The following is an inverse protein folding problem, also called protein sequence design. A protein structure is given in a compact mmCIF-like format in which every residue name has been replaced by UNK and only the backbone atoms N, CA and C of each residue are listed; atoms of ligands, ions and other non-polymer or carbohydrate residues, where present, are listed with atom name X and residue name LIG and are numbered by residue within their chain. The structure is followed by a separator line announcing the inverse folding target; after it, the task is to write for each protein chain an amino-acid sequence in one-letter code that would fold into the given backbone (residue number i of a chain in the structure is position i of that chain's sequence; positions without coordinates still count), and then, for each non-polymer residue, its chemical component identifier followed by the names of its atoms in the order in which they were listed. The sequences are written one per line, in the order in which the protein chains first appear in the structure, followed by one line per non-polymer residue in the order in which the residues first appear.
data_IF_380139088999
#
_entry.id   IF_380139088999
#
_cell.length_a   1.000
_cell.length_b   1.000
_cell.length_c   1.000
_cell.angle_alpha   90.00
_cell.angle_beta   90.00
_cell.angle_gamma   90.00
#
_symmetry.space_group_name_H-M   'P 1'
#
loop_
_entity.id
_entity.type
_entity.pdbx_description
1 polymer ?
#
# COMPACT_ATOMS: atom_id res chain seq x y z
N UNK A 1 -10.86 1.72 53.20
CA UNK A 1 -9.17 1.80 53.23
C UNK A 1 -9.19 2.75 51.67
N UNK A 2 -9.04 3.24 51.52
CA UNK A 2 -8.73 4.20 49.85
C UNK A 2 -7.69 3.66 49.73
N UNK A 3 -6.78 2.85 48.78
CA UNK A 3 -5.56 2.86 48.22
C UNK A 3 -5.21 4.17 47.58
N UNK A 4 -3.92 4.67 48.60
CA UNK A 4 -3.52 5.66 47.50
C UNK A 4 -2.74 5.38 46.60
N UNK A 5 -2.96 5.73 45.26
CA UNK A 5 -2.76 5.66 43.88
C UNK A 5 -1.58 6.16 43.98
N UNK A 6 -0.75 5.13 43.81
CA UNK A 6 0.98 5.19 43.47
C UNK A 6 1.35 6.29 43.03
N UNK A 7 2.46 6.84 43.84
CA UNK A 7 2.22 8.62 43.46
C UNK A 7 2.75 9.05 42.58
N UNK A 8 3.62 9.88 42.06
CA UNK A 8 4.28 10.17 40.92
C UNK A 8 4.49 8.77 39.51
N UNK A 9 5.26 8.06 40.42
CA UNK A 9 5.64 6.23 38.96
C UNK A 9 4.72 5.98 38.79
N UNK A 10 3.70 5.80 39.86
CA UNK A 10 2.25 4.56 39.28
C UNK A 10 1.36 5.53 37.83
N UNK A 11 1.51 6.99 38.51
CA UNK A 11 0.87 7.75 36.99
C UNK A 11 1.79 7.91 35.80
N UNK A 12 2.56 7.76 35.85
CA UNK A 12 3.74 7.46 34.68
C UNK A 12 3.59 6.41 34.45
N UNK A 13 3.34 5.06 34.83
CA UNK A 13 3.38 3.84 34.58
C UNK A 13 2.57 3.87 33.74
N UNK A 14 0.78 4.25 34.29
CA UNK A 14 -0.44 4.19 33.89
C UNK A 14 -0.41 4.78 31.81
N UNK A 15 0.44 5.82 32.39
CA UNK A 15 0.34 6.90 31.17
C UNK A 15 1.30 6.16 30.02
N UNK A 16 2.38 5.33 30.49
CA UNK A 16 3.45 4.20 29.47
C UNK A 16 2.96 3.06 29.14
N UNK A 17 1.66 2.61 29.66
CA UNK A 17 0.73 1.26 29.56
C UNK A 17 0.27 1.34 28.50
N UNK A 18 0.23 0.51 27.28
CA UNK A 18 -0.69 0.48 26.01
C UNK A 18 -2.01 0.48 26.21
N UNK A 19 -3.12 1.64 25.97
CA UNK A 19 -4.19 1.24 25.90
C UNK A 19 -4.54 0.02 25.46
N UNK A 20 -5.66 0.18 26.52
CA UNK A 20 -7.26 -1.47 25.89
C UNK A 20 -7.50 -0.86 24.84
N UNK A 21 -8.07 -1.91 24.60
CA UNK A 21 -8.40 -2.41 22.73
C UNK A 21 -9.24 -1.31 22.34
N UNK A 22 -10.24 -1.31 22.88
CA UNK A 22 -11.40 -0.38 22.91
C UNK A 22 -11.27 0.92 22.85
N UNK A 23 -10.47 1.66 23.20
CA UNK A 23 -10.09 2.80 23.45
C UNK A 23 -8.60 3.30 22.46
N UNK A 24 -8.47 2.28 21.59
CA UNK A 24 -7.31 2.76 20.95
C UNK A 24 -7.98 3.51 19.69
N UNK A 25 -7.27 4.56 19.43
CA UNK A 25 -7.70 6.10 18.44
C UNK A 25 -7.19 5.38 16.84
N UNK A 26 -6.90 4.46 17.05
CA UNK A 26 -6.15 4.07 15.67
C UNK A 26 -6.38 2.29 15.33
N UNK A 27 -6.90 1.80 15.02
CA UNK A 27 -7.25 0.78 14.32
C UNK A 27 -6.63 0.57 13.10
N UNK A 28 -6.29 -0.91 12.59
CA UNK A 28 -6.21 -1.57 11.45
C UNK A 28 -7.96 -1.47 10.43
N UNK A 29 -7.76 -1.30 8.97
CA UNK A 29 -8.47 -1.02 8.31
C UNK A 29 -9.86 -0.05 8.46
N UNK A 30 -9.18 1.23 8.93
CA UNK A 30 -10.10 2.60 8.90
C UNK A 30 -10.30 2.72 7.78
N UNK A 31 -11.77 3.56 7.44
CA UNK A 31 -11.89 4.14 6.31
C UNK A 31 -11.13 5.25 5.56
N UNK A 32 -10.53 5.36 4.76
CA UNK A 32 -10.06 6.53 4.22
C UNK A 32 -10.64 7.16 2.73
N UNK A 33 -9.89 7.47 1.95
CA UNK A 33 -10.25 8.15 0.80
C UNK A 33 -11.38 9.29 0.77
N UNK A 34 -11.36 9.68 1.75
CA UNK A 34 -12.50 11.15 1.87
C UNK A 34 -11.41 12.31 0.76
N UNK A 35 -10.54 12.18 0.89
CA UNK A 35 -9.88 13.72 0.10
C UNK A 35 -9.53 12.99 -1.76
N UNK A 36 -10.09 13.93 -1.99
CA UNK A 36 -10.26 13.84 -3.52
C UNK A 36 -9.90 15.11 -4.44
N UNK A 37 -8.33 15.53 -4.45
CA UNK A 37 -8.33 16.29 -5.06
C UNK A 37 -8.71 16.67 -6.79
N UNK A 38 -8.92 15.46 -7.51
CA UNK A 38 -8.88 15.64 -8.45
C UNK A 38 -10.50 15.80 -9.35
N UNK A 39 -10.79 16.05 -10.54
CA UNK A 39 -11.74 15.91 -10.96
C UNK A 39 -12.02 14.07 -11.84
N UNK A 40 -13.07 13.71 -11.95
CA UNK A 40 -13.46 12.89 -12.93
C UNK A 40 -13.02 13.04 -14.17
N UNK A 41 -12.63 14.40 -14.96
CA UNK A 41 -12.09 14.49 -15.81
C UNK A 41 -10.62 14.37 -16.03
N UNK A 42 -9.92 15.36 -14.55
CA UNK A 42 -8.49 15.04 -14.37
C UNK A 42 -7.98 13.26 -14.81
N UNK A 43 -8.91 12.70 -13.27
CA UNK A 43 -8.66 11.17 -13.44
C UNK A 43 -8.26 10.67 -14.47
N UNK A 44 -9.80 10.67 -15.60
CA UNK A 44 -9.39 10.53 -17.00
C UNK A 44 -8.38 10.59 -18.02
N UNK A 45 -8.01 11.84 -17.80
CA UNK A 45 -7.09 12.01 -18.63
C UNK A 45 -5.67 12.08 -17.83
N UNK A 46 -5.35 11.56 -16.92
CA UNK A 46 -4.31 11.20 -16.33
C UNK A 46 -4.38 9.24 -16.78
N UNK A 47 -5.17 8.99 -16.86
CA UNK A 47 -5.94 7.41 -17.35
C UNK A 47 -4.99 7.33 -18.59
N UNK A 48 -5.71 8.12 -19.49
CA UNK A 48 -5.32 8.12 -21.04
C UNK A 48 -3.87 8.19 -21.11
N UNK A 49 -3.32 9.28 -20.20
CA UNK A 49 -1.58 9.62 -20.88
C UNK A 49 -1.01 8.48 -20.55
N UNK A 50 -1.23 7.49 -19.04
CA UNK A 50 -0.79 6.44 -18.69
C UNK A 50 -0.58 5.26 -19.91
N UNK A 51 -1.83 5.16 -20.35
CA UNK A 51 -1.62 4.41 -21.76
C UNK A 51 -1.08 4.43 -22.49
N UNK A 52 -1.03 5.59 -23.42
CA UNK A 52 -0.35 6.39 -24.12
C UNK A 52 1.41 5.99 -23.95
N UNK A 53 1.61 6.26 -22.22
CA UNK A 53 3.07 6.41 -22.54
C UNK A 53 3.50 4.63 -22.32
N UNK A 54 2.56 4.00 -21.73
CA UNK A 54 3.02 2.18 -21.96
C UNK A 54 2.46 1.52 -23.20
N UNK A 55 2.18 2.31 -24.24
CA UNK A 55 2.46 1.45 -25.59
C UNK A 55 3.21 2.08 -26.38
N UNK A 56 3.37 3.70 -26.33
CA UNK A 56 4.10 4.38 -27.35
C UNK A 56 5.92 4.79 -26.74
N UNK A 57 6.08 4.93 -25.26
CA UNK A 57 6.93 5.21 -24.78
C UNK A 57 8.06 3.81 -24.09
N UNK A 58 7.02 3.17 -23.37
CA UNK A 58 7.28 1.98 -23.07
C UNK A 58 8.43 1.97 -21.81
N UNK A 59 8.40 0.84 -21.11
CA UNK A 59 9.81 0.44 -19.90
C UNK A 59 11.21 0.14 -20.52
N UNK A 60 12.14 0.91 -19.98
CA UNK A 60 13.11 0.41 -20.06
C UNK A 60 13.90 -0.10 -19.25
N UNK A 61 15.30 -1.11 -19.62
CA UNK A 61 16.26 -1.81 -18.15
C UNK A 61 14.98 -3.17 -17.92
N UNK A 62 13.90 -3.87 -18.64
CA UNK A 62 13.48 -5.04 -17.87
C UNK A 62 14.42 -5.94 -18.34
N UNK A 63 14.53 -6.67 -16.86
CA UNK A 63 14.90 -8.52 -16.92
C UNK A 63 14.54 -9.32 -18.03
N UNK A 64 15.09 -10.14 -18.49
CA UNK A 64 14.89 -10.86 -19.38
C UNK A 64 13.60 -11.87 -18.92
N UNK A 65 13.53 -12.58 -17.40
CA UNK A 65 12.28 -12.99 -17.31
C UNK A 65 11.26 -12.14 -17.01
N UNK A 66 10.97 -10.69 -17.35
CA UNK A 66 10.20 -9.74 -17.29
C UNK A 66 9.49 -9.58 -18.95
N UNK A 67 10.87 -9.81 -19.72
CA UNK A 67 10.65 -9.70 -20.91
C UNK A 67 9.74 -10.71 -21.50
N UNK A 68 10.41 -12.01 -21.40
CA UNK A 68 9.43 -13.19 -21.30
C UNK A 68 8.44 -13.47 -21.28
N UNK A 69 7.52 -13.16 -19.70
CA UNK A 69 6.82 -12.78 -19.41
C UNK A 69 5.73 -12.24 -20.13
N UNK A 70 6.07 -11.10 -19.99
CA UNK A 70 5.49 -9.60 -20.73
C UNK A 70 5.33 -10.28 -22.20
N UNK A 71 5.74 -10.91 -23.09
CA UNK A 71 5.78 -10.76 -24.42
C UNK A 71 4.93 -11.89 -24.68
N UNK A 72 5.35 -13.12 -23.63
CA UNK A 72 3.86 -14.16 -23.80
C UNK A 72 2.42 -13.93 -23.55
N UNK A 73 2.31 -12.97 -22.98
CA UNK A 73 1.03 -12.21 -23.05
C UNK A 73 0.42 -11.22 -23.67
N UNK A 74 1.77 -10.89 -24.89
CA UNK A 74 0.96 -9.54 -26.12
C UNK A 74 1.74 -8.48 -25.93
N UNK A 75 2.81 -8.12 -25.39
CA UNK A 75 3.45 -7.15 -24.57
C UNK A 75 4.73 -7.00 -25.92
N UNK A 76 5.34 -6.06 -26.49
CA UNK A 76 6.48 -5.85 -27.57
C UNK A 76 7.77 -5.65 -26.98
N UNK A 77 8.87 -6.28 -26.99
CA UNK A 77 10.05 -5.85 -26.71
C UNK A 77 10.61 -5.53 -28.13
N UNK A 78 11.45 -4.18 -27.99
CA UNK A 78 11.77 -3.88 -29.20
C UNK A 78 13.07 -2.29 -28.82
N UNK A 79 14.17 -2.25 -29.46
CA UNK A 79 14.94 -0.94 -29.24
C UNK A 79 15.49 -1.09 -27.67
N UNK A 80 15.65 -2.13 -26.45
CA UNK A 80 15.49 -2.18 -25.23
C UNK A 80 14.49 -1.58 -24.44
N UNK A 81 13.59 -1.57 -25.13
CA UNK A 81 12.04 -1.22 -24.29
C UNK A 81 10.96 -2.32 -24.30
N UNK A 82 10.18 -2.55 -23.24
CA UNK A 82 9.08 -2.78 -23.40
C UNK A 82 7.90 -2.22 -23.24
N UNK A 83 7.02 -2.40 -24.25
CA UNK A 83 5.78 -1.87 -25.07
C UNK A 83 4.33 -2.58 -24.62
N UNK A 84 3.49 -2.05 -24.36
CA UNK A 84 1.86 -2.44 -23.39
C UNK A 84 1.12 -2.32 -24.42
N UNK A 85 0.17 -3.12 -25.18
CA UNK A 85 -1.23 -2.56 -26.39
C UNK A 85 -2.22 -1.94 -24.69
N UNK A 86 -2.71 -1.25 -25.25
CA UNK A 86 -3.51 -0.53 -24.57
C UNK A 86 -4.95 -1.56 -23.83
N UNK A 87 -5.37 -2.65 -24.73
CA UNK A 87 -6.08 -3.26 -24.41
C UNK A 87 -5.78 -4.42 -23.46
N UNK A 88 -4.06 -5.04 -23.64
CA UNK A 88 -3.28 -5.68 -22.65
C UNK A 88 -3.58 -5.11 -21.55
N UNK A 89 -3.34 -3.69 -21.18
CA UNK A 89 -3.32 -3.56 -19.94
C UNK A 89 -4.63 -3.25 -19.72
N UNK A 90 -5.76 -2.74 -20.08
CA UNK A 90 -6.80 -2.89 -19.40
C UNK A 90 -7.21 -4.34 -19.23
N UNK A 91 -7.02 -5.16 -19.69
CA UNK A 91 -7.62 -6.71 -19.67
C UNK A 91 -6.86 -7.20 -18.44
N UNK A 92 -6.09 -6.87 -18.33
CA UNK A 92 -4.91 -6.87 -17.10
C UNK A 92 -5.69 -6.53 -15.58
N UNK A 93 -6.02 -5.11 -16.15
CA UNK A 93 -6.11 -4.55 -14.71
C UNK A 93 -7.72 -4.82 -14.23
N UNK A 94 -8.50 -5.41 -15.65
CA UNK A 94 -9.86 -6.17 -15.12
C UNK A 94 -9.83 -7.14 -14.01
N UNK A 95 -9.02 -8.25 -14.63
CA UNK A 95 -8.56 -9.48 -13.93
C UNK A 95 -7.66 -9.26 -12.75
N UNK A 96 -7.29 -7.91 -12.37
CA UNK A 96 -6.62 -8.02 -11.11
C UNK A 96 -7.98 -8.44 -9.98
N UNK A 97 -7.12 -9.53 -8.92
CA UNK A 97 -8.23 -9.32 -7.73
C UNK A 97 -7.93 -8.17 -6.57
N UNK A 98 -9.44 -8.00 -6.86
CA UNK A 98 -9.30 -6.63 -5.74
C UNK A 98 -9.84 -7.10 -4.59
N UNK A 99 -10.29 -8.65 -4.14
CA UNK A 99 -10.73 -9.31 -2.75
C UNK A 99 -9.51 -10.05 -2.04
N UNK A 100 -8.79 -9.74 -1.36
CA UNK A 100 -7.84 -10.88 -1.11
C UNK A 100 -7.43 -10.51 0.68
N UNK A 101 -7.11 -11.91 1.45
CA UNK A 101 -7.05 -11.74 2.67
C UNK A 101 -5.18 -11.72 2.92
N UNK A 102 -4.37 -11.06 3.95
CA UNK A 102 -2.97 -10.90 3.85
C UNK A 102 -2.90 -11.76 5.13
N UNK A 103 -3.29 -12.98 5.36
CA UNK A 103 -3.08 -13.88 6.20
C UNK A 103 -1.85 -13.23 7.43
N UNK A 104 -2.05 -13.19 8.40
CA UNK A 104 -1.33 -12.97 10.00
C UNK A 104 -0.69 -13.97 10.05
N UNK A 105 0.40 -14.43 10.77
CA UNK A 105 0.59 -15.64 11.62
C UNK A 105 -0.88 -15.93 12.88
N UNK A 106 -1.58 -15.14 13.29
CA UNK A 106 -2.42 -15.78 14.19
C UNK A 106 -3.86 -14.82 13.74
N UNK A 107 -5.02 -15.46 12.72
CA UNK A 107 -6.00 -14.80 12.59
C UNK A 107 -6.81 -13.26 12.50
N UNK A 108 -6.37 -13.00 13.65
CA UNK A 108 -6.63 -11.83 14.50
C UNK A 108 -6.15 -10.84 13.83
N UNK A 109 -4.97 -10.90 12.94
CA UNK A 109 -4.35 -9.55 12.67
C UNK A 109 -3.99 -9.80 11.19
N UNK A 110 -4.70 -10.70 10.31
CA UNK A 110 -5.24 -10.38 9.02
C UNK A 110 -5.82 -9.26 8.65
N UNK A 111 -5.11 -9.02 7.60
CA UNK A 111 -5.42 -7.93 6.66
C UNK A 111 -6.17 -7.80 5.64
N UNK A 112 -7.18 -7.19 5.75
CA UNK A 112 -8.55 -7.19 3.77
C UNK A 112 -7.95 -5.76 3.86
N UNK A 113 -6.71 -5.52 2.58
CA UNK A 113 -6.75 -3.83 2.18
C UNK A 113 -7.41 -3.75 0.66
N UNK A 114 -9.04 -4.31 0.67
CA UNK A 114 -10.14 -3.82 0.14
C UNK A 114 -10.60 -2.39 0.28
N UNK A 115 -11.17 -1.73 -0.50
CA UNK A 115 -11.79 -0.29 -0.48
C UNK A 115 -10.92 0.67 -0.44
N UNK A 116 -11.52 1.48 0.66
CA UNK A 116 -11.25 2.35 1.23
C UNK A 116 -10.21 2.48 2.19
N UNK A 117 -9.87 1.31 2.85
CA UNK A 117 -9.10 0.36 4.32
C UNK A 117 -8.17 0.91 4.39
N UNK A 118 -7.26 1.73 5.60
CA UNK A 118 -5.88 1.74 5.78
C UNK A 118 -5.36 1.10 6.66
N UNK A 119 -4.62 0.70 6.44
CA UNK A 119 -3.92 -0.09 7.00
C UNK A 119 -2.17 0.24 7.09
N UNK A 120 -1.71 0.59 8.76
CA UNK A 120 -0.47 1.00 8.88
C UNK A 120 0.96 -0.32 8.85
N UNK A 121 2.16 0.17 8.17
CA UNK A 121 3.16 -0.70 7.65
C UNK A 121 4.37 0.09 8.28
N UNK A 122 5.13 -0.56 8.31
CA UNK A 122 6.69 -0.01 8.52
C UNK A 122 7.44 0.88 7.20
N UNK A 123 7.88 1.13 7.41
CA UNK A 123 8.78 2.18 6.23
C UNK A 123 9.70 0.88 5.73
N UNK A 124 10.34 0.19 4.65
CA UNK A 124 11.00 -1.07 4.29
C UNK A 124 12.29 -0.50 3.94
N UNK A 125 12.62 0.83 3.29
CA UNK A 125 13.99 0.87 2.54
C UNK A 125 14.90 1.97 4.22
N UNK A 126 14.40 1.81 5.17
CA UNK A 126 15.94 2.79 5.56
C UNK A 126 16.65 2.20 5.76
N UNK A 127 18.23 2.69 5.77
CA UNK A 127 19.35 2.09 5.61
C UNK A 127 20.51 2.48 6.83
N UNK A 128 19.79 3.58 7.60
CA UNK A 128 20.19 4.09 8.43
C UNK A 128 19.42 4.30 10.01
N UNK A 129 19.80 4.30 11.11
CA UNK A 129 19.29 4.63 12.25
C UNK A 129 19.50 5.95 13.24
N UNK A 130 18.31 6.33 13.37
CA UNK A 130 18.75 7.97 14.29
C UNK A 130 18.69 7.52 15.86
N UNK A 131 19.59 7.48 16.24
CA UNK A 131 19.87 6.87 17.58
C UNK A 131 19.26 7.31 18.20
N UNK A 132 18.24 7.15 19.26
CA UNK A 132 17.28 8.49 20.33
C UNK A 132 18.21 8.40 21.19
N UNK A 133 19.55 7.50 21.93
CA UNK A 133 19.87 7.89 23.29
C UNK A 133 21.35 9.37 23.40
N UNK A 134 21.29 10.20 23.81
CA UNK A 134 21.67 11.11 24.14
C UNK A 134 21.55 11.69 25.57
#
# INVERSE_FOLDING_TARGET
MSRRSGGRSARHAMRAAPLAEDIRPIRAGMEGGCYKPLSDHDIAQIHESALEILSDIGFKDATEGCIAACTSVGATYRDGRLFFPRDLVLETVKNANRDFTLCGRDPKHDIHPQGAKVHFGTAGAAVHIVDVEK
#
